data_IF_841036753201
#
_entry.id   IF_841036753201
#
_cell.length_a   1.000
_cell.length_b   1.000
_cell.length_c   1.000
_cell.angle_alpha   90.00
_cell.angle_beta   90.00
_cell.angle_gamma   90.00
#
_symmetry.space_group_name_H-M   'P 1'
#
loop_
_entity.id
_entity.type
_entity.pdbx_description
1 polymer ?
#
# COMPACT_ATOMS: atom_id res chain seq x y z
N UNK A 1 48.36 4.01 -1.88
CA UNK A 1 47.10 3.06 -1.93
C UNK A 1 46.08 3.80 -3.36
N UNK A 2 46.07 2.44 -4.38
CA UNK A 2 45.68 2.98 -5.15
C UNK A 2 44.11 3.38 -5.61
N UNK A 3 44.14 4.88 -6.14
CA UNK A 3 42.38 4.72 -6.73
C UNK A 3 41.68 3.56 -7.72
N UNK A 4 40.65 3.06 -7.33
CA UNK A 4 40.27 2.37 -8.45
C UNK A 4 39.13 2.92 -9.19
N UNK A 5 39.76 2.64 -10.27
CA UNK A 5 39.24 3.58 -11.45
C UNK A 5 37.72 2.71 -11.47
N UNK A 6 36.46 2.82 -11.19
CA UNK A 6 35.38 2.61 -11.96
C UNK A 6 35.54 2.94 -12.83
N UNK A 7 35.62 1.62 -13.65
CA UNK A 7 35.40 1.37 -15.13
C UNK A 7 34.04 1.57 -15.57
N UNK A 8 33.77 2.60 -16.15
CA UNK A 8 32.23 2.38 -17.27
C UNK A 8 31.98 1.16 -17.34
N UNK A 9 30.51 0.45 -16.93
CA UNK A 9 30.28 -0.58 -17.35
C UNK A 9 29.99 -0.31 -19.45
N UNK A 10 31.02 -0.42 -19.81
CA UNK A 10 31.05 0.02 -21.57
C UNK A 10 30.36 -1.77 -21.88
N UNK A 11 29.21 -1.36 -21.57
CA UNK A 11 27.84 -2.80 -22.22
C UNK A 11 27.45 -2.15 -23.33
N UNK A 12 28.07 -2.32 -24.35
CA UNK A 12 26.65 -1.55 -25.80
C UNK A 12 25.48 -2.45 -26.26
N UNK A 13 24.77 -1.32 -25.34
CA UNK A 13 23.55 -1.83 -25.21
C UNK A 13 22.50 -2.45 -26.42
N UNK A 14 23.00 -2.36 -27.58
CA UNK A 14 22.68 -2.70 -28.60
C UNK A 14 22.95 -3.57 -29.00
N UNK A 15 24.40 -3.88 -28.98
CA UNK A 15 25.01 -5.22 -29.17
C UNK A 15 24.69 -6.34 -28.09
N UNK A 16 24.35 -6.00 -26.89
CA UNK A 16 23.55 -7.18 -25.56
C UNK A 16 22.09 -7.21 -26.27
N UNK A 17 21.52 -6.57 -26.50
CA UNK A 17 19.84 -6.46 -27.07
C UNK A 17 20.15 -7.50 -28.13
N UNK A 18 20.74 -7.36 -28.97
CA UNK A 18 20.40 -8.06 -30.24
C UNK A 18 20.84 -9.94 -29.87
N UNK A 19 22.18 -9.58 -29.23
CA UNK A 19 22.44 -10.97 -28.36
C UNK A 19 21.21 -12.40 -28.02
N UNK A 20 20.27 -11.20 -27.02
CA UNK A 20 19.35 -12.03 -26.16
C UNK A 20 17.95 -12.08 -27.41
N UNK A 21 17.90 -11.07 -27.71
CA UNK A 21 16.66 -10.81 -29.20
C UNK A 21 16.94 -11.21 -30.43
N UNK A 22 17.92 -12.35 -30.71
CA UNK A 22 18.23 -12.26 -32.24
C UNK A 22 16.94 -12.50 -32.87
N UNK A 23 17.25 -11.31 -34.11
CA UNK A 23 16.37 -10.99 -35.39
C UNK A 23 16.25 -12.28 -35.63
N UNK A 24 15.18 -12.60 -35.96
CA UNK A 24 14.97 -13.64 -36.81
C UNK A 24 14.95 -13.26 -37.92
N UNK A 25 16.16 -13.92 -38.98
CA UNK A 25 16.37 -13.59 -39.82
C UNK A 25 14.81 -13.72 -40.58
N UNK A 26 14.56 -12.81 -41.70
CA UNK A 26 13.18 -12.90 -42.64
C UNK A 26 13.36 -14.38 -43.62
N UNK A 27 12.04 -15.08 -43.01
CA UNK A 27 12.08 -16.60 -43.85
C UNK A 27 12.49 -16.14 -45.33
N UNK A 28 13.19 -16.94 -45.91
CA UNK A 28 13.35 -17.35 -47.46
C UNK A 28 12.60 -16.96 -48.52
N UNK A 29 11.40 -17.46 -47.70
CA UNK A 29 10.16 -17.20 -48.39
C UNK A 29 10.01 -15.52 -48.12
N UNK A 30 9.91 -14.80 -49.28
CA UNK A 30 9.35 -13.42 -49.61
C UNK A 30 7.99 -13.46 -48.94
N UNK A 31 7.24 -12.80 -47.64
CA UNK A 31 5.86 -13.01 -47.51
C UNK A 31 5.52 -11.79 -48.30
N UNK A 32 4.64 -12.03 -48.97
CA UNK A 32 3.71 -10.98 -50.11
C UNK A 32 3.22 -9.55 -49.36
N UNK A 33 3.30 -9.33 -48.23
CA UNK A 33 3.17 -8.25 -47.41
C UNK A 33 4.39 -7.61 -46.37
N UNK A 34 5.57 -7.08 -47.31
CA UNK A 34 6.56 -6.67 -46.16
C UNK A 34 6.28 -5.36 -44.84
N UNK A 35 4.72 -4.96 -45.61
CA UNK A 35 4.14 -4.00 -44.41
C UNK A 35 3.58 -4.30 -43.31
N UNK A 36 3.47 -5.93 -42.98
CA UNK A 36 3.16 -6.63 -41.81
C UNK A 36 4.56 -6.60 -40.75
N UNK A 37 5.89 -6.71 -41.13
CA UNK A 37 7.06 -6.76 -40.55
C UNK A 37 6.98 -5.38 -39.55
N UNK A 38 6.78 -5.78 -38.20
CA UNK A 38 7.26 -4.77 -37.18
C UNK A 38 8.40 -4.81 -36.93
N UNK A 39 9.31 -3.90 -37.45
CA UNK A 39 10.28 -3.24 -37.09
C UNK A 39 10.50 -3.10 -35.55
N UNK A 40 10.81 -4.43 -34.77
CA UNK A 40 11.18 -3.98 -33.65
C UNK A 40 12.01 -3.47 -32.95
N UNK A 41 12.16 -1.90 -33.05
CA UNK A 41 13.02 -1.46 -32.55
C UNK A 41 13.41 -1.57 -30.91
N UNK A 42 14.79 -1.63 -30.71
CA UNK A 42 15.19 -1.95 -28.68
C UNK A 42 14.14 -0.54 -28.06
N UNK A 43 13.98 0.49 -28.63
CA UNK A 43 12.98 1.59 -28.03
C UNK A 43 11.61 1.11 -27.68
N UNK A 44 11.27 0.83 -28.92
CA UNK A 44 9.31 -0.29 -28.49
C UNK A 44 9.58 -1.38 -28.02
N UNK A 45 10.59 -1.79 -27.77
CA UNK A 45 10.60 -3.30 -26.80
C UNK A 45 10.48 -3.20 -25.44
N UNK A 46 11.16 -1.89 -25.44
CA UNK A 46 11.80 -1.82 -23.81
C UNK A 46 10.79 -1.14 -23.37
N UNK A 47 10.26 -0.29 -24.23
CA UNK A 47 8.48 1.43 -23.88
C UNK A 47 7.40 -0.12 -23.46
N UNK A 48 7.47 -1.01 -24.92
CA UNK A 48 6.27 -2.01 -23.89
C UNK A 48 6.58 -3.02 -23.32
N UNK A 49 7.45 -3.08 -22.29
CA UNK A 49 8.07 -4.03 -21.47
C UNK A 49 7.74 -3.42 -19.95
N UNK A 50 8.06 -1.47 -20.56
CA UNK A 50 8.06 -0.59 -19.28
C UNK A 50 6.63 -0.85 -19.09
N UNK A 51 5.63 -0.58 -19.94
CA UNK A 51 4.24 -0.55 -19.89
C UNK A 51 3.75 -1.31 -19.00
N UNK A 52 4.20 -2.65 -19.89
CA UNK A 52 3.41 -3.83 -19.10
C UNK A 52 3.99 -3.90 -17.53
N UNK A 53 4.78 -3.16 -17.05
CA UNK A 53 5.46 -3.51 -15.63
C UNK A 53 4.72 -2.44 -15.14
N UNK A 54 4.54 -1.32 -15.76
CA UNK A 54 3.68 -0.45 -14.99
C UNK A 54 1.95 -0.83 -14.85
N UNK A 55 1.44 -1.23 -15.85
CA UNK A 55 -0.11 -2.00 -15.92
C UNK A 55 0.26 -2.99 -14.69
N UNK A 56 1.01 -3.61 -14.70
CA UNK A 56 1.04 -4.89 -13.57
C UNK A 56 1.38 -3.92 -12.02
N UNK A 57 2.07 -3.49 -12.12
CA UNK A 57 2.30 -2.25 -10.99
C UNK A 57 0.97 -1.66 -10.19
N UNK A 58 -0.02 -1.11 -11.22
CA UNK A 58 -1.02 -0.77 -11.42
C UNK A 58 -2.48 -1.75 -10.72
N UNK A 59 -2.60 -2.44 -11.45
CA UNK A 59 -3.52 -3.67 -10.81
C UNK A 59 -3.10 -4.19 -9.58
N UNK A 60 -1.88 -4.32 -9.10
CA UNK A 60 -1.45 -4.95 -7.89
C UNK A 60 -1.78 -4.20 -6.90
N UNK A 61 -1.50 -3.08 -7.34
CA UNK A 61 -1.46 -1.83 -6.55
C UNK A 61 -3.16 -1.59 -6.01
N UNK A 62 -4.05 -1.57 -7.27
CA UNK A 62 -5.13 -1.56 -7.14
C UNK A 62 -6.04 -3.03 -6.65
N UNK A 63 -5.73 -3.85 -6.80
CA UNK A 63 -6.12 -5.21 -5.68
C UNK A 63 -5.94 -5.21 -4.22
N UNK A 64 -4.76 -4.75 -4.31
CA UNK A 64 -4.53 -4.52 -2.71
C UNK A 64 -5.01 -3.40 -1.91
N UNK A 65 -5.17 -2.32 -2.36
CA UNK A 65 -6.44 -0.71 -2.05
C UNK A 65 -7.74 -1.75 -1.91
N UNK A 66 -7.97 -2.34 -3.07
CA UNK A 66 -9.76 -2.87 -2.45
C UNK A 66 -9.55 -4.03 -1.58
N UNK A 67 -8.89 -4.36 -1.17
CA UNK A 67 -8.78 -5.63 -0.48
C UNK A 67 -8.43 -4.69 1.00
N UNK A 68 -8.38 -3.59 1.19
CA UNK A 68 -7.51 -3.13 2.33
C UNK A 68 -9.26 -2.04 2.55
N UNK A 69 -9.65 -1.36 1.45
CA UNK A 69 -10.84 -1.17 1.06
C UNK A 69 -12.41 -1.77 1.67
N UNK A 70 -11.74 -2.58 1.38
CA UNK A 70 -12.81 -3.83 2.08
C UNK A 70 -12.86 -4.16 3.35
N UNK A 71 -11.98 -4.58 4.00
CA UNK A 71 -11.47 -4.64 5.13
C UNK A 71 -11.99 -3.41 6.28
N UNK A 72 -11.71 -2.47 5.70
CA UNK A 72 -11.69 -0.88 6.58
C UNK A 72 -13.04 -0.27 7.07
N UNK A 73 -13.71 -0.79 5.82
CA UNK A 73 -14.96 -0.05 5.76
C UNK A 73 -16.23 -0.76 6.79
N UNK A 74 -15.62 -1.36 7.35
CA UNK A 74 -16.01 -1.87 9.08
C UNK A 74 -16.24 -1.01 9.98
N UNK A 75 -15.03 -0.47 9.65
CA UNK A 75 -14.80 0.51 11.16
C UNK A 75 -15.12 2.21 10.34
N UNK A 76 -15.90 2.00 9.94
CA UNK A 76 -16.22 3.53 9.35
C UNK A 76 -17.45 4.26 10.08
N UNK A 77 -18.32 3.35 11.07
CA UNK A 77 -18.96 3.14 11.72
C UNK A 77 -18.58 3.25 13.46
N UNK A 78 -17.28 3.39 13.35
CA UNK A 78 -16.44 3.30 14.77
C UNK A 78 -16.19 5.10 15.06
N UNK A 79 -16.34 5.78 13.79
CA UNK A 79 -15.41 6.97 14.37
C UNK A 79 -17.20 8.18 14.77
N UNK A 80 -16.35 8.85 15.33
CA UNK A 80 -17.23 9.72 16.01
C UNK A 80 -18.60 10.62 15.04
N UNK A 81 -19.87 10.58 15.90
CA UNK A 81 -21.07 11.13 15.42
C UNK A 81 -21.50 9.73 14.10
N UNK A 82 -21.09 8.79 14.00
CA UNK A 82 -21.31 7.46 13.43
C UNK A 82 -21.76 6.15 13.94
N UNK A 83 -21.24 5.88 15.37
CA UNK A 83 -21.17 5.20 16.08
C UNK A 83 -22.65 4.37 16.61
N UNK A 84 -24.16 5.25 16.60
CA UNK A 84 -25.20 4.96 16.18
C UNK A 84 -25.44 4.01 15.71
N UNK A 85 -25.27 3.50 14.26
CA UNK A 85 -25.47 3.14 13.09
C UNK A 85 -24.80 1.68 13.51
N UNK A 86 -23.48 1.42 14.40
CA UNK A 86 -22.75 0.54 14.65
C UNK A 86 -24.13 -0.70 14.40
N UNK A 87 -23.51 -2.07 14.20
CA UNK A 87 -23.88 -3.00 14.03
C UNK A 87 -23.64 -4.03 14.80
N UNK A 88 -23.80 -5.37 15.34
CA UNK A 88 -23.68 -6.28 15.50
C UNK A 88 -22.81 -6.96 14.61
N UNK A 89 -22.96 -7.30 13.56
CA UNK A 89 -22.04 -7.94 12.23
C UNK A 89 -21.10 -6.75 11.87
N UNK A 90 -21.00 -5.57 12.02
CA UNK A 90 -19.91 -5.00 12.37
C UNK A 90 -18.71 -5.16 13.01
N UNK A 91 -19.41 -5.71 14.53
CA UNK A 91 -18.30 -5.87 15.86
C UNK A 91 -17.91 -7.39 14.98
N UNK A 92 -18.57 -8.08 14.52
CA UNK A 92 -17.83 -9.95 14.44
C UNK A 92 -16.97 -9.44 13.15
N UNK A 93 -17.03 -8.57 11.89
CA UNK A 93 -16.03 -8.92 11.34
C UNK A 93 -14.71 -7.95 11.97
N UNK A 94 -14.89 -7.31 12.62
CA UNK A 94 -13.80 -6.26 13.51
C UNK A 94 -12.94 -7.52 14.66
N UNK A 95 -13.49 -8.47 14.93
CA UNK A 95 -13.26 -9.61 15.59
C UNK A 95 -12.83 -10.33 14.81
N UNK A 96 -12.86 -10.91 13.26
CA UNK A 96 -11.92 -11.34 12.44
C UNK A 96 -11.13 -10.48 12.43
N UNK A 97 -10.74 -9.17 12.04
CA UNK A 97 -9.76 -8.44 11.64
C UNK A 97 -8.72 -8.36 12.61
N UNK A 98 -8.73 -8.15 14.19
CA UNK A 98 -8.35 -7.73 14.98
C UNK A 98 -7.73 -8.80 15.79
N UNK A 99 -6.36 -9.05 16.17
CA UNK A 99 -5.92 -10.35 16.91
C UNK A 99 -6.31 -9.86 18.28
N UNK A 100 -6.70 -11.45 19.06
CA UNK A 100 -6.93 -11.38 20.10
C UNK A 100 -8.46 -10.55 20.63
N UNK A 101 -8.92 -10.31 19.59
CA UNK A 101 -10.51 -9.14 20.48
C UNK A 101 -11.19 -10.34 19.73
N UNK A 102 -12.30 -10.92 21.30
CA UNK A 102 -12.81 -12.05 21.26
C UNK A 102 -14.66 -11.42 21.69
N UNK A 103 -15.43 -12.29 21.41
CA UNK A 103 -16.77 -11.90 22.01
C UNK A 103 -17.81 -11.15 21.31
N UNK A 104 -17.95 -10.74 20.04
CA UNK A 104 -18.30 -9.52 19.25
C UNK A 104 -19.65 -8.87 20.27
N UNK A 105 -20.60 -9.66 20.60
CA UNK A 105 -21.81 -9.54 21.60
C UNK A 105 -21.21 -8.26 22.81
N UNK A 106 -20.36 -8.30 23.45
CA UNK A 106 -19.32 -8.08 23.98
C UNK A 106 -18.95 -6.40 24.24
N UNK A 107 -18.35 -6.88 22.80
CA UNK A 107 -17.59 -5.69 22.11
C UNK A 107 -18.71 -4.42 21.77
N UNK A 108 -19.97 -5.20 21.29
CA UNK A 108 -21.33 -4.12 20.84
C UNK A 108 -21.71 -3.05 22.01
N UNK A 109 -21.80 -4.05 22.84
CA UNK A 109 -22.46 -3.69 24.60
C UNK A 109 -21.08 -2.61 24.96
N UNK A 110 -19.74 -2.88 24.78
CA UNK A 110 -18.70 -2.08 25.12
C UNK A 110 -18.96 -0.60 24.78
N UNK A 111 -19.37 -0.62 22.81
CA UNK A 111 -19.58 0.45 21.73
C UNK A 111 -20.84 1.10 22.83
N UNK A 112 -22.14 0.67 22.68
CA UNK A 112 -22.91 1.30 23.13
C UNK A 112 -23.16 1.76 24.81
N UNK A 113 -22.07 1.46 25.69
CA UNK A 113 -21.78 1.80 26.78
C UNK A 113 -21.06 3.48 26.95
N UNK A 114 -20.21 3.35 25.61
CA UNK A 114 -19.07 4.64 25.64
C UNK A 114 -20.24 5.47 24.00
N UNK A 115 -20.65 5.20 23.86
CA UNK A 115 -21.36 5.89 22.43
C UNK A 115 -21.43 7.32 22.85
N UNK A 116 -22.00 7.40 24.05
CA UNK A 116 -22.65 8.95 23.98
C UNK A 116 -21.28 10.23 23.99
N UNK A 117 -19.93 9.14 24.92
CA UNK A 117 -18.92 10.15 25.00
C UNK A 117 -18.17 9.90 23.75
N UNK A 118 -17.88 9.52 23.29
CA UNK A 118 -17.80 9.04 21.73
C UNK A 118 -17.90 10.18 21.00
N UNK A 119 -19.41 10.18 20.75
CA UNK A 119 -20.35 11.41 20.14
C UNK A 119 -20.04 12.60 20.44
N UNK A 120 -19.38 12.55 21.78
CA UNK A 120 -18.75 14.19 22.01
C UNK A 120 -17.88 14.77 21.23
N UNK A 121 -16.86 13.79 21.58
CA UNK A 121 -15.76 13.85 20.79
C UNK A 121 -15.72 14.26 18.95
N UNK A 122 -14.83 15.15 18.78
CA UNK A 122 -14.85 15.83 17.35
C UNK A 122 -13.85 15.05 16.20
N UNK A 123 -12.79 14.63 17.10
CA UNK A 123 -11.61 13.77 16.25
C UNK A 123 -11.05 12.84 16.71
N UNK A 124 -10.52 12.04 16.39
CA UNK A 124 -9.60 11.02 16.88
C UNK A 124 -8.59 11.35 17.87
N UNK A 125 -8.45 11.88 17.90
CA UNK A 125 -7.72 12.22 18.82
C UNK A 125 -8.03 12.72 20.33
N UNK A 126 -8.91 13.67 20.26
CA UNK A 126 -10.01 13.43 21.83
C UNK A 126 -10.44 11.66 21.85
N UNK A 127 -10.86 10.91 21.17
CA UNK A 127 -11.19 9.64 21.63
C UNK A 127 -9.79 8.84 21.98
N UNK A 128 -8.78 9.61 21.50
CA UNK A 128 -7.08 8.60 22.10
C UNK A 128 -7.53 9.03 23.66
N UNK A 129 -7.50 10.55 24.08
CA UNK A 129 -7.28 11.08 25.54
C UNK A 129 -8.52 10.22 26.21
N UNK A 130 -9.14 10.05 26.03
CA UNK A 130 -10.84 9.50 26.41
C UNK A 130 -10.23 8.15 26.59
N UNK A 131 -10.12 7.63 25.81
CA UNK A 131 -9.30 6.50 25.84
C UNK A 131 -8.08 6.29 26.52
N UNK A 132 -7.52 6.99 27.07
CA UNK A 132 -6.04 6.82 28.01
C UNK A 132 -6.98 6.93 29.28
N UNK A 133 -8.31 7.64 29.90
CA UNK A 133 -8.46 8.07 30.74
C UNK A 133 -9.63 7.00 31.16
N UNK A 134 -10.60 6.38 30.27
CA UNK A 134 -11.39 5.42 29.75
C UNK A 134 -11.48 3.89 30.43
N UNK A 135 -10.05 4.07 29.08
CA UNK A 135 -9.97 2.58 28.21
C UNK A 135 -9.49 1.31 29.14
N UNK A 136 -9.20 1.34 30.64
CA UNK A 136 -9.35 0.10 31.73
C UNK A 136 -10.34 -0.24 31.39
N UNK A 137 -11.44 0.30 31.66
CA UNK A 137 -12.89 -0.07 32.10
C UNK A 137 -13.66 -0.72 30.53
N UNK A 138 -13.15 -0.43 29.59
CA UNK A 138 -13.75 -0.83 28.11
C UNK A 138 -12.23 -1.38 27.26
N UNK A 139 -11.79 -2.33 27.73
CA UNK A 139 -10.83 -2.71 27.25
C UNK A 139 -10.59 -3.06 25.62
N UNK A 140 -11.88 -3.88 25.09
CA UNK A 140 -12.10 -4.38 23.64
C UNK A 140 -12.39 -2.98 23.06
N UNK A 141 -13.13 -1.95 23.37
CA UNK A 141 -13.29 -0.60 22.89
C UNK A 141 -11.74 0.02 22.07
N UNK A 142 -10.97 -0.01 23.75
CA UNK A 142 -9.73 0.58 23.76
C UNK A 142 -8.80 -0.39 22.59
N UNK A 143 -9.27 -1.68 22.39
CA UNK A 143 -8.55 -2.26 21.51
C UNK A 143 -8.73 -2.00 19.66
N UNK A 144 -10.18 -1.91 19.73
CA UNK A 144 -10.34 -1.50 18.42
C UNK A 144 -9.57 -0.15 18.16
N UNK A 145 -9.71 0.98 18.73
CA UNK A 145 -8.80 2.22 18.66
C UNK A 145 -7.74 1.92 18.43
N UNK A 146 -7.13 1.72 19.78
CA UNK A 146 -5.89 1.69 19.55
C UNK A 146 -5.23 0.95 18.20
N UNK A 147 -6.16 -0.14 17.67
CA UNK A 147 -5.73 -1.18 16.33
C UNK A 147 -5.84 0.47 15.22
N UNK A 148 -7.28 1.17 15.04
CA UNK A 148 -6.79 1.95 14.62
C UNK A 148 -6.02 2.71 14.02
N UNK A 149 -5.71 3.56 15.40
CA UNK A 149 -4.58 4.39 15.32
C UNK A 149 -3.25 3.86 15.17
N UNK A 150 -3.13 2.89 15.21
CA UNK A 150 -1.46 2.25 14.63
C UNK A 150 -1.54 1.58 13.90
N UNK A 151 -2.54 1.81 12.86
CA UNK A 151 -2.80 1.36 11.56
C UNK A 151 -1.97 2.34 10.86
N UNK A 152 -0.76 1.55 9.74
CA UNK A 152 0.08 2.51 9.31
C UNK A 152 -0.39 3.34 7.79
N UNK A 153 -1.37 4.45 8.05
CA UNK A 153 -1.30 5.56 7.10
C UNK A 153 -0.05 5.52 6.75
N UNK A 154 -0.23 4.77 5.50
CA UNK A 154 1.06 5.14 4.54
C UNK A 154 0.83 6.17 4.00
N UNK A 155 0.74 7.17 4.10
CA UNK A 155 1.47 8.71 3.49
C UNK A 155 2.79 8.53 4.15
N UNK A 156 3.50 8.49 2.61
CA UNK A 156 5.43 8.66 2.51
C UNK A 156 5.58 9.83 4.02
N UNK A 157 5.39 9.37 5.42
CA UNK A 157 6.35 10.03 6.06
C UNK A 157 7.85 9.70 6.78
N UNK A 158 7.85 8.72 5.95
CA UNK A 158 8.93 8.17 5.96
C UNK A 158 10.10 8.62 5.00
N UNK A 159 9.37 8.98 3.71
CA UNK A 159 10.20 9.52 3.16
C UNK A 159 11.46 10.88 3.02
N UNK A 160 10.67 11.32 4.68
CA UNK A 160 11.65 12.63 5.36
C UNK A 160 12.71 12.24 6.31
N UNK A 161 13.04 10.87 6.37
CA UNK A 161 14.49 10.34 7.23
C UNK A 161 15.41 10.06 5.60
N UNK A 162 15.14 9.83 4.78
CA UNK A 162 15.94 9.32 3.60
C UNK A 162 16.77 10.77 3.30
N UNK A 163 16.10 12.04 3.06
CA UNK A 163 16.95 13.30 2.76
C UNK A 163 17.56 13.65 3.91
N UNK A 164 17.68 13.54 5.27
CA UNK A 164 18.60 13.82 6.54
C UNK A 164 19.68 12.94 5.90
N UNK A 165 19.90 11.61 5.22
CA UNK A 165 21.17 10.64 5.49
C UNK A 165 21.57 11.34 4.18
N UNK A 166 21.14 11.85 3.01
CA UNK A 166 21.80 12.24 2.09
C UNK A 166 22.71 13.39 1.98
N UNK A 167 21.86 14.53 3.02
CA UNK A 167 22.61 15.34 2.99
C UNK A 167 24.10 15.55 3.87
N UNK A 168 23.87 14.73 5.19
CA UNK A 168 25.05 14.23 5.93
C UNK A 168 26.28 13.86 5.66
N UNK A 169 26.15 13.31 4.37
CA UNK A 169 27.22 12.63 3.48
C UNK A 169 28.06 13.91 2.61
N UNK A 170 27.34 14.91 1.92
CA UNK A 170 27.78 16.23 1.60
C UNK A 170 28.79 17.01 2.21
N UNK A 171 29.03 16.48 3.68
CA UNK A 171 29.87 17.57 4.46
C UNK A 171 31.00 17.04 4.77
N UNK A 172 31.43 16.07 4.40
CA UNK A 172 32.87 15.53 4.90
C UNK A 172 33.76 15.44 3.65
#
# INVERSE_FOLDING_TARGET
>A
LGKKHIEPYDVDIDKEFNRLHRFRQPSRRIDPKPATVVQLTRESFYLKLFREILDHLYTTYSAFLNVLNEKLKWFINVTPGRIENLTLNECQHMCEVIPKLTSPPLLFTEFQLLSDQIKECNDMNEIAKLLQQCGHLYPKVSSVYNYILTLPITTATNERTTVNCIISQSER
#
